data_IF_481758206785
#
_entry.id   IF_481758206785
#
_cell.length_a   1.000
_cell.length_b   1.000
_cell.length_c   1.000
_cell.angle_alpha   90.00
_cell.angle_beta   90.00
_cell.angle_gamma   90.00
#
_symmetry.space_group_name_H-M   'P 1'
#
loop_
_entity.id
_entity.type
_entity.pdbx_description
1 polymer ?
#
# COMPACT_ATOMS: atom_id res chain seq x y z
N UNK A 1 -0.46 1.20 -2.32
CA UNK A 1 -0.82 2.82 -2.21
C UNK A 1 -2.08 3.04 -2.46
N UNK A 2 -2.52 4.13 -2.32
CA UNK A 2 -4.39 4.47 -2.19
C UNK A 2 -4.45 5.89 -2.54
N UNK A 3 -5.34 5.85 -2.97
CA UNK A 3 -5.66 7.41 -3.49
C UNK A 3 -6.85 7.73 -3.63
N UNK A 4 -7.70 8.78 -2.88
CA UNK A 4 -9.10 9.32 -2.35
C UNK A 4 -9.56 9.70 -3.41
N UNK A 5 -10.72 9.53 -4.10
CA UNK A 5 -11.33 10.54 -4.93
C UNK A 5 -11.95 11.85 -3.40
N UNK A 6 -11.51 12.96 -4.21
CA UNK A 6 -11.97 14.50 -3.64
C UNK A 6 -10.82 15.06 -3.02
N UNK A 7 -9.61 14.47 -2.46
CA UNK A 7 -8.96 14.64 -2.26
C UNK A 7 -7.77 15.76 -3.18
N UNK A 8 -7.48 16.88 -2.94
CA UNK A 8 -6.64 17.54 -4.05
C UNK A 8 -5.41 17.14 -3.60
N UNK A 9 -4.82 16.74 -4.88
CA UNK A 9 -3.32 16.90 -5.03
C UNK A 9 -2.99 18.03 -5.68
N UNK A 10 -2.58 18.89 -4.73
CA UNK A 10 -2.13 20.12 -5.06
C UNK A 10 -0.40 20.03 -5.01
N UNK A 11 -0.35 19.98 -6.06
CA UNK A 11 0.78 19.91 -6.61
C UNK A 11 1.71 21.67 -6.56
N UNK A 12 2.50 22.71 -5.74
CA UNK A 12 3.02 23.54 -5.98
C UNK A 12 4.39 23.19 -6.79
N UNK A 13 4.41 24.13 -7.60
CA UNK A 13 5.62 24.05 -8.46
C UNK A 13 7.31 24.50 -7.71
N UNK A 14 7.25 24.60 -6.56
CA UNK A 14 8.57 25.18 -5.89
C UNK A 14 8.86 24.33 -4.51
N UNK A 15 8.02 23.16 -3.70
CA UNK A 15 9.12 22.63 -3.15
C UNK A 15 8.85 20.64 -3.60
N UNK A 16 9.64 20.32 -3.24
CA UNK A 16 10.08 18.78 -3.81
C UNK A 16 9.68 17.76 -3.22
N UNK A 17 9.10 18.47 -1.65
CA UNK A 17 8.00 17.12 -0.77
C UNK A 17 7.17 17.21 -0.71
N UNK A 18 6.43 17.91 -1.78
CA UNK A 18 4.46 17.49 -1.06
C UNK A 18 3.92 17.20 -2.34
N UNK A 19 4.21 15.41 -3.08
CA UNK A 19 3.33 15.01 -3.76
C UNK A 19 2.33 13.91 -2.56
N UNK A 20 1.67 14.88 -1.55
CA UNK A 20 0.45 14.51 -0.77
C UNK A 20 -0.78 13.81 -1.39
N UNK A 21 -0.67 12.96 -2.67
CA UNK A 21 -1.31 12.60 -3.43
C UNK A 21 -1.78 11.13 -3.51
N UNK A 22 -0.55 10.08 -2.40
CA UNK A 22 -0.74 8.96 -2.62
C UNK A 22 -0.41 8.50 -0.91
N UNK A 23 -1.62 7.66 -0.42
CA UNK A 23 -1.33 7.40 1.00
C UNK A 23 -0.85 5.85 1.39
N UNK A 24 0.05 5.25 1.94
CA UNK A 24 0.46 4.31 2.54
C UNK A 24 -1.09 3.52 2.99
N UNK A 25 -0.72 2.21 3.13
CA UNK A 25 -2.06 1.11 3.21
C UNK A 25 -1.64 -0.03 3.40
N UNK A 26 -2.16 -1.02 4.54
CA UNK A 26 -2.03 -2.42 4.67
C UNK A 26 -3.20 -3.63 4.42
N UNK A 27 -3.08 -4.25 3.61
CA UNK A 27 -4.22 -4.94 3.53
C UNK A 27 -4.41 -5.95 5.06
N UNK A 28 -5.52 -5.57 6.01
CA UNK A 28 -5.43 -5.91 7.02
C UNK A 28 -6.61 -7.50 6.90
N UNK A 29 -7.63 -7.86 6.06
CA UNK A 29 -8.15 -8.89 5.95
C UNK A 29 -8.80 -8.67 4.29
N UNK A 30 -9.13 -10.19 4.07
CA UNK A 30 -9.07 -10.58 2.54
C UNK A 30 -10.91 -11.38 2.54
N UNK A 31 -11.29 -11.21 1.89
CA UNK A 31 -13.33 -11.88 2.64
C UNK A 31 -13.07 -13.24 1.90
N UNK A 32 -13.37 -13.86 1.94
CA UNK A 32 -13.31 -15.52 1.33
C UNK A 32 -13.96 -15.22 0.10
N UNK A 33 -15.09 -14.38 0.02
CA UNK A 33 -16.78 -14.50 -0.87
C UNK A 33 -16.46 -13.46 -1.98
N UNK A 34 -16.38 -13.93 -3.52
CA UNK A 34 -16.62 -12.79 -4.12
C UNK A 34 -17.64 -11.77 -4.47
N UNK A 35 -18.43 -11.09 -5.19
CA UNK A 35 -19.21 -10.49 -5.68
C UNK A 35 -20.37 -11.17 -6.82
N UNK A 36 -19.75 -12.13 -7.06
CA UNK A 36 -20.30 -12.99 -8.21
C UNK A 36 -19.96 -12.95 -9.42
N UNK A 37 -18.84 -11.95 -9.69
CA UNK A 37 -18.18 -11.56 -10.58
C UNK A 37 -16.58 -11.80 -10.84
N UNK A 38 -15.88 -12.37 -9.50
CA UNK A 38 -14.91 -12.33 -9.17
C UNK A 38 -13.88 -11.64 -8.73
N UNK A 39 -14.74 -10.63 -8.36
CA UNK A 39 -14.29 -9.20 -7.70
C UNK A 39 -14.17 -9.49 -5.48
N UNK A 40 -12.74 -9.63 -5.12
CA UNK A 40 -12.74 -10.19 -3.27
C UNK A 40 -12.74 -8.42 -3.12
N UNK A 41 -13.61 -8.39 -1.45
CA UNK A 41 -13.42 -7.46 -0.64
C UNK A 41 -11.99 -7.42 -0.47
N UNK A 42 -11.39 -6.27 -0.03
CA UNK A 42 -10.40 -5.91 1.16
C UNK A 42 -10.70 -5.32 1.56
N UNK A 43 -10.51 -5.35 3.52
CA UNK A 43 -10.02 -4.53 4.39
C UNK A 43 -8.77 -3.76 4.43
N UNK A 44 -8.51 -2.77 4.09
CA UNK A 44 -7.44 -1.84 4.29
C UNK A 44 -7.31 -0.87 5.08
N UNK A 45 -6.35 -0.40 5.91
CA UNK A 45 -6.14 0.26 6.92
C UNK A 45 -4.65 0.83 6.63
N UNK A 46 -4.58 1.88 7.40
CA UNK A 46 -3.16 3.03 7.21
C UNK A 46 -2.27 2.31 7.83
N UNK A 47 -0.89 2.67 6.99
CA UNK A 47 0.38 2.18 7.14
C UNK A 47 0.78 3.50 7.82
N UNK A 48 1.07 2.80 9.33
CA UNK A 48 1.88 3.77 9.77
C UNK A 48 3.26 3.39 10.03
N UNK A 49 3.84 2.68 9.55
CA UNK A 49 5.15 2.42 10.16
C UNK A 49 6.27 3.10 9.19
N UNK A 50 5.50 3.70 8.19
CA UNK A 50 6.27 4.81 7.13
C UNK A 50 6.37 5.96 7.71
N UNK A 51 7.48 6.95 8.55
CA UNK A 51 8.01 7.54 9.76
C UNK A 51 7.54 9.41 8.42
N UNK A 52 7.44 9.02 7.00
CA UNK A 52 6.96 10.18 6.23
C UNK A 52 5.95 9.80 5.96
N UNK A 53 5.14 8.86 6.33
CA UNK A 53 3.42 8.94 5.67
C UNK A 53 2.54 9.69 7.37
N UNK A 54 1.80 10.70 7.07
CA UNK A 54 0.76 11.31 7.63
C UNK A 54 0.12 10.76 7.90
N UNK A 55 -0.43 9.01 8.03
CA UNK A 55 -1.48 8.55 7.93
C UNK A 55 -2.32 9.00 6.75
N UNK A 56 -3.38 8.29 6.61
CA UNK A 56 -4.43 8.85 5.88
C UNK A 56 -5.09 10.18 6.28
N UNK A 57 -5.41 11.18 5.78
CA UNK A 57 -6.64 12.11 5.61
C UNK A 57 -7.97 12.07 6.36
N UNK A 58 -7.74 13.33 7.24
CA UNK A 58 -9.37 13.38 8.53
C UNK A 58 -10.01 12.74 7.87
N UNK A 59 -11.09 12.15 8.87
CA UNK A 59 -12.27 11.19 8.65
C UNK A 59 -13.21 12.43 7.78
N UNK A 60 -13.37 13.86 7.71
CA UNK A 60 -13.94 15.31 6.93
C UNK A 60 -13.79 14.92 5.78
N UNK A 61 -12.25 14.04 5.11
CA UNK A 61 -12.29 14.24 3.98
C UNK A 61 -12.76 12.51 3.50
N UNK A 62 -12.71 11.88 4.00
CA UNK A 62 -12.67 10.34 3.87
C UNK A 62 -14.23 9.74 4.26
N UNK A 63 -15.14 10.18 3.97
CA UNK A 63 -16.74 10.36 4.51
C UNK A 63 -16.84 8.64 4.10
N UNK A 64 -17.85 8.16 4.20
CA UNK A 64 -18.16 6.90 4.07
C UNK A 64 -18.80 7.33 2.16
N UNK A 65 -18.93 6.00 1.33
CA UNK A 65 -19.08 6.29 0.54
C UNK A 65 -17.78 6.53 -0.76
N UNK A 66 -17.41 6.99 -0.12
CA UNK A 66 -15.79 7.91 -1.06
C UNK A 66 -15.15 6.38 -1.92
N UNK A 67 -14.82 7.42 -3.08
CA UNK A 67 -14.11 6.07 -3.59
C UNK A 67 -12.64 5.86 -3.43
N UNK A 68 -12.13 4.75 -3.93
CA UNK A 68 -10.82 5.02 -3.21
C UNK A 68 -9.90 4.14 -5.01
N UNK A 69 -8.61 4.41 -5.66
CA UNK A 69 -8.05 3.94 -6.69
C UNK A 69 -7.15 3.54 -5.68
N UNK A 70 -6.41 2.22 -6.22
CA UNK A 70 -5.18 1.75 -5.13
C UNK A 70 -4.23 0.60 -6.02
N UNK A 71 -3.32 0.20 -5.88
CA UNK A 71 -2.21 -0.73 -6.27
C UNK A 71 -2.19 -1.42 -4.83
N UNK A 72 -2.27 -2.80 -4.58
CA UNK A 72 -1.73 -3.39 -4.15
C UNK A 72 -0.84 -4.22 -4.13
N UNK A 73 0.20 -4.43 -3.87
CA UNK A 73 1.68 -5.11 -3.63
C UNK A 73 1.61 -6.10 -3.32
N UNK A 74 2.03 -7.82 -3.76
CA UNK A 74 2.03 -8.68 -3.41
C UNK A 74 3.28 -9.11 -2.56
N UNK A 75 4.12 -8.83 -3.19
CA UNK A 75 5.60 -8.93 -2.35
C UNK A 75 6.43 -7.73 -2.75
N UNK A 76 7.69 -7.24 -1.69
CA UNK A 76 8.67 -6.44 -1.80
C UNK A 76 9.82 -7.26 -2.78
N UNK A 77 10.40 -7.05 -4.06
CA UNK A 77 11.44 -7.27 -4.71
C UNK A 77 12.38 -6.64 -4.72
N UNK A 78 13.85 -6.88 -4.77
CA UNK A 78 15.20 -6.12 -5.47
C UNK A 78 14.67 -5.72 -6.89
N UNK A 79 14.57 -4.36 -7.38
CA UNK A 79 14.23 -3.77 -8.85
C UNK A 79 14.88 -4.74 -10.01
N UNK A 80 16.24 -5.12 -9.95
CA UNK A 80 16.59 -6.33 -11.21
C UNK A 80 16.32 -7.52 -11.29
N UNK A 81 15.81 -8.26 -10.33
CA UNK A 81 14.90 -9.16 -10.07
C UNK A 81 13.35 -9.18 -10.96
N UNK A 82 12.60 -7.57 -10.83
CA UNK A 82 11.78 -7.32 -11.28
C UNK A 82 11.55 -7.17 -12.54
N UNK A 83 12.64 -6.49 -12.68
CA UNK A 83 12.92 -6.20 -14.76
C UNK A 83 13.07 -7.28 -15.29
N UNK A 84 14.03 -8.73 -14.72
CA UNK A 84 14.32 -9.41 -15.29
C UNK A 84 13.29 -10.56 -15.27
N UNK A 85 12.51 -10.97 -14.70
CA UNK A 85 10.68 -11.54 -14.76
C UNK A 85 10.38 -11.16 -15.64
N UNK A 86 9.88 -9.93 -15.71
CA UNK A 86 9.03 -9.05 -16.53
C UNK A 86 9.50 -9.60 -17.92
N UNK A 87 11.07 -9.15 -18.60
CA UNK A 87 11.21 -9.45 -19.82
C UNK A 87 11.28 -11.03 -20.31
N UNK A 88 11.27 -11.86 -18.60
CA UNK A 88 11.01 -13.46 -19.38
C UNK A 88 9.04 -13.79 -19.43
N UNK A 89 8.38 -12.98 -18.88
CA UNK A 89 7.38 -13.27 -18.68
C UNK A 89 6.62 -14.15 -17.48
N UNK A 90 7.69 -14.43 -16.72
CA UNK A 90 7.40 -14.59 -15.30
C UNK A 90 6.00 -14.04 -14.67
N UNK A 91 5.36 -15.38 -14.00
CA UNK A 91 4.25 -14.22 -12.70
C UNK A 91 5.08 -13.40 -11.67
N UNK A 92 4.07 -12.99 -10.93
CA UNK A 92 4.52 -12.29 -9.41
C UNK A 92 4.99 -13.66 -8.71
N UNK A 93 5.81 -13.40 -7.94
CA UNK A 93 6.03 -13.97 -6.55
C UNK A 93 5.05 -14.46 -5.81
N UNK A 94 4.25 -15.22 -5.18
CA UNK A 94 3.54 -15.28 -3.77
C UNK A 94 4.25 -15.22 -2.90
N UNK A 95 4.29 -14.14 -2.13
CA UNK A 95 4.86 -14.56 -1.12
C UNK A 95 5.10 -15.95 -0.26
N UNK A 96 6.21 -16.46 0.14
CA UNK A 96 6.19 -17.79 1.13
C UNK A 96 5.59 -17.31 2.50
N UNK A 97 5.15 -18.42 3.25
CA UNK A 97 4.34 -18.41 4.15
C UNK A 97 4.98 -17.68 5.20
N UNK A 98 6.07 -18.20 5.37
CA UNK A 98 7.34 -17.62 6.19
C UNK A 98 8.37 -16.45 6.11
N UNK A 99 7.51 -15.72 4.89
CA UNK A 99 8.00 -13.96 5.09
C UNK A 99 7.36 -13.01 5.54
N UNK A 100 6.35 -13.14 6.32
CA UNK A 100 5.41 -12.82 6.82
C UNK A 100 5.73 -12.12 8.36
N UNK A 101 6.89 -12.79 9.19
CA UNK A 101 7.52 -13.15 10.15
C UNK A 101 8.66 -12.57 10.58
N UNK A 102 9.32 -11.74 9.76
CA UNK A 102 10.67 -11.25 10.19
C UNK A 102 11.14 -10.68 9.39
N UNK A 103 10.34 -9.41 9.69
CA UNK A 103 10.75 -7.95 9.38
C UNK A 103 10.86 -6.83 10.58
N UNK A 104 10.71 -7.64 11.92
CA UNK A 104 10.67 -6.85 13.40
C UNK A 104 12.26 -7.46 14.39
N UNK A 105 13.19 -7.21 13.99
CA UNK A 105 14.20 -7.26 14.44
C UNK A 105 14.96 -6.11 14.80
N UNK A 106 14.37 -4.94 15.28
CA UNK A 106 14.63 -3.83 15.57
C UNK A 106 15.87 -3.95 16.53
N UNK A 107 16.77 -3.61 16.49
CA UNK A 107 18.01 -3.88 17.60
C UNK A 107 17.44 -2.51 18.68
N UNK A 108 17.57 -3.66 20.09
CA UNK A 108 17.29 -2.28 21.39
C UNK A 108 18.82 -1.98 22.27
N UNK A 109 18.60 -0.86 22.09
CA UNK A 109 20.27 -0.85 22.73
C UNK A 109 20.02 -0.91 24.06
N UNK A 110 21.01 -1.34 24.34
CA UNK A 110 21.19 -2.08 26.15
C UNK A 110 21.52 -1.20 26.51
N UNK A 111 20.55 -0.97 27.56
CA UNK A 111 20.93 0.03 28.69
C UNK A 111 22.39 -0.54 29.82
#
# INVERSE_FOLDING_TARGET
RLQFEGWPAVQFVGWPSVAIGTFGGTVNRLFPTDDGNGNFRVLVIPDNHLSHDQGWPESKFLRQGVRVNGWILLNEVPLGYEIWRRINGFPPSLPDKDSVGKKSKSILPKL
#
